data_IF_035111470817
#
_entry.id   IF_035111470817
#
_cell.length_a   1.000
_cell.length_b   1.000
_cell.length_c   1.000
_cell.angle_alpha   90.00
_cell.angle_beta   90.00
_cell.angle_gamma   90.00
#
_symmetry.space_group_name_H-M   'P 1'
#
loop_
_entity.id
_entity.type
_entity.pdbx_description
1 polymer ?
#
# COMPACT_ATOMS: atom_id res chain seq x y z
N UNK A 1 -12.91 -2.13 -9.40
CA UNK A 1 -11.47 -2.17 -9.17
C UNK A 1 -11.46 -3.18 -7.95
N UNK A 2 -10.78 -4.21 -8.67
CA UNK A 2 -10.79 -4.92 -6.86
C UNK A 2 -9.20 -4.73 -6.70
N UNK A 3 -9.23 -4.08 -5.05
CA UNK A 3 -7.98 -3.91 -4.86
C UNK A 3 -8.27 -4.52 -3.19
N UNK A 4 -6.98 -4.59 -2.70
CA UNK A 4 -6.95 -5.05 -1.29
C UNK A 4 -6.87 -3.79 -0.62
N UNK A 5 -7.04 -3.49 0.49
CA UNK A 5 -6.98 -2.04 1.84
C UNK A 5 -6.97 -1.90 2.73
N UNK A 6 -6.36 -1.86 3.13
CA UNK A 6 -5.45 -1.63 4.92
C UNK A 6 -5.91 -0.60 5.17
N UNK A 7 -5.71 -0.48 6.37
CA UNK A 7 -5.53 1.27 7.55
C UNK A 7 -5.00 0.92 8.74
N UNK A 8 -3.58 1.89 8.62
CA UNK A 8 -2.60 1.49 10.00
C UNK A 8 -2.38 2.98 10.51
N UNK A 9 -1.67 2.78 11.67
CA UNK A 9 -1.04 4.18 12.23
C UNK A 9 0.33 3.80 12.39
N UNK A 10 1.32 4.31 12.23
CA UNK A 10 2.20 4.22 11.99
C UNK A 10 3.16 5.87 11.84
N UNK A 11 4.16 5.44 12.07
CA UNK A 11 5.76 6.68 11.47
C UNK A 11 7.10 6.10 11.05
N UNK A 12 7.59 7.04 10.99
CA UNK A 12 9.22 6.86 10.47
C UNK A 12 9.87 5.73 11.19
N UNK A 13 9.33 5.35 12.52
CA UNK A 13 10.67 4.20 13.31
C UNK A 13 9.77 3.23 12.52
N UNK A 14 8.44 2.76 11.85
CA UNK A 14 8.40 1.15 11.67
C UNK A 14 8.45 1.06 9.94
N UNK A 15 8.84 -0.48 9.74
CA UNK A 15 8.48 -0.99 8.24
C UNK A 15 7.39 -1.29 8.05
N UNK A 16 6.27 -0.84 6.95
CA UNK A 16 5.28 -1.79 6.84
C UNK A 16 5.72 -2.71 5.67
N UNK A 17 5.86 -3.60 6.40
CA UNK A 17 6.21 -4.95 4.83
C UNK A 17 4.84 -5.41 4.33
N UNK A 18 4.63 -5.47 3.32
CA UNK A 18 3.44 -6.05 2.19
C UNK A 18 3.65 -7.17 2.28
N UNK A 19 3.72 -8.67 2.40
CA UNK A 19 3.83 -9.37 1.64
C UNK A 19 2.62 -9.84 0.64
N UNK A 20 2.89 -10.41 -0.86
CA UNK A 20 2.33 -10.65 -1.82
C UNK A 20 2.22 -11.96 -2.32
N UNK A 21 1.33 -12.27 -3.04
CA UNK A 21 1.80 -14.19 -3.43
C UNK A 21 2.33 -13.90 -5.21
N UNK A 22 2.30 -12.57 -5.97
CA UNK A 22 2.29 -12.10 -7.11
C UNK A 22 2.52 -10.79 -7.36
N UNK A 23 2.65 -10.28 -8.43
CA UNK A 23 3.56 -9.04 -8.80
C UNK A 23 2.33 -8.22 -8.71
N UNK A 24 2.71 -6.92 -8.40
CA UNK A 24 1.37 -6.15 -7.87
C UNK A 24 1.76 -4.24 -7.53
N UNK A 25 1.00 -3.63 -7.65
CA UNK A 25 0.94 -2.70 -7.42
C UNK A 25 0.74 -2.21 -5.87
N UNK A 26 1.75 -1.55 -5.26
CA UNK A 26 1.72 -1.27 -3.97
C UNK A 26 1.28 -0.19 -3.38
N UNK A 27 0.76 0.55 -2.90
CA UNK A 27 0.38 2.16 -2.61
C UNK A 27 0.44 2.57 -1.53
N UNK A 28 1.04 3.06 -0.61
CA UNK A 28 1.16 4.21 0.86
C UNK A 28 0.75 5.63 0.72
N UNK A 29 -0.56 5.58 0.69
CA UNK A 29 -0.85 6.54 1.09
C UNK A 29 -1.45 7.80 2.19
N UNK A 30 -1.44 8.90 2.60
CA UNK A 30 -2.49 9.38 3.88
C UNK A 30 -3.72 9.39 3.03
N UNK A 31 -4.44 9.75 4.41
CA UNK A 31 -6.02 10.16 4.40
C UNK A 31 -6.55 10.73 2.46
N UNK A 32 -6.04 12.07 2.16
CA UNK A 32 -6.02 12.78 1.29
C UNK A 32 -5.74 12.26 -0.07
N UNK A 33 -5.00 11.45 0.16
CA UNK A 33 -4.41 11.06 -1.29
C UNK A 33 -5.34 9.68 -1.43
N UNK A 34 -5.90 8.88 0.01
CA UNK A 34 -6.83 7.86 -0.68
C UNK A 34 -7.27 8.27 -0.98
N UNK A 35 -8.13 9.31 -0.68
CA UNK A 35 -9.71 9.91 -1.09
C UNK A 35 -9.54 9.94 -2.69
N UNK A 36 -8.26 11.04 -2.51
CA UNK A 36 -7.90 11.29 -4.39
C UNK A 36 -7.90 9.92 -5.13
N UNK A 37 -7.03 8.75 -4.89
CA UNK A 37 -7.35 7.66 -5.57
C UNK A 37 -8.67 7.10 -5.77
N UNK A 38 -9.55 6.80 -5.12
CA UNK A 38 -10.84 6.31 -5.12
C UNK A 38 -11.52 6.99 -5.67
N UNK A 39 -11.27 8.55 -6.02
CA UNK A 39 -12.00 9.68 -6.59
C UNK A 39 -11.41 9.85 -7.92
N UNK A 40 -10.10 8.62 -8.50
CA UNK A 40 -9.35 8.15 -9.87
C UNK A 40 -9.20 10.36 -10.06
N UNK A 41 -8.59 10.61 -9.43
CA UNK A 41 -7.99 12.04 -8.99
C UNK A 41 -6.63 11.95 -9.36
N UNK A 42 -6.01 13.21 -9.39
CA UNK A 42 -4.09 13.07 -9.02
C UNK A 42 -4.05 13.30 -7.86
N UNK A 43 -3.73 12.32 -7.48
CA UNK A 43 -2.87 11.61 -6.33
C UNK A 43 -1.17 11.64 -5.85
N UNK A 44 -0.86 11.85 -5.01
CA UNK A 44 1.06 11.10 -5.05
C UNK A 44 0.79 10.15 -3.42
N UNK A 45 1.81 8.79 -3.58
CA UNK A 45 1.73 7.88 -2.07
C UNK A 45 3.49 7.92 -2.80
N UNK A 46 3.66 7.05 -1.58
CA UNK A 46 4.65 6.17 -1.61
C UNK A 46 4.96 4.66 -1.71
N UNK A 47 5.62 4.03 -2.90
CA UNK A 47 5.85 2.63 -3.70
C UNK A 47 5.61 2.54 -4.95
N UNK A 48 4.71 1.57 -5.88
CA UNK A 48 4.99 1.14 -7.10
C UNK A 48 4.85 -0.36 -7.43
N UNK A 49 5.32 -0.61 -8.51
CA UNK A 49 5.34 -1.93 -8.96
C UNK A 49 6.58 -2.85 -8.11
N UNK A 50 6.02 -4.16 -7.24
CA UNK A 50 6.59 -5.02 -6.37
C UNK A 50 6.82 -6.54 -6.76
N UNK A 51 7.48 -7.69 -7.16
CA UNK A 51 7.42 -8.59 -7.42
C UNK A 51 7.33 -9.37 -6.30
N UNK A 52 6.94 -10.58 -5.98
CA UNK A 52 7.35 -11.26 -4.67
C UNK A 52 8.35 -11.66 -4.22
N UNK A 53 8.38 -11.94 -2.70
CA UNK A 53 7.18 -12.02 -1.77
C UNK A 53 7.17 -10.85 -1.00
N UNK A 54 7.56 -10.13 -1.12
CA UNK A 54 7.44 -8.58 -0.50
C UNK A 54 7.56 -7.72 -0.67
N UNK A 55 7.42 -6.02 -0.15
CA UNK A 55 7.47 -4.77 -0.82
C UNK A 55 7.60 -4.59 0.95
N UNK A 56 8.63 -3.38 1.10
CA UNK A 56 9.51 -2.69 1.96
C UNK A 56 8.41 -1.39 2.16
N UNK A 57 7.59 -0.42 2.93
CA UNK A 57 7.72 1.11 2.68
C UNK A 57 7.68 1.64 4.19
N UNK A 58 8.02 2.89 3.94
CA UNK A 58 8.12 4.20 5.25
C UNK A 58 7.31 4.88 5.08
N UNK A 59 6.52 5.01 6.22
CA UNK A 59 5.73 6.54 6.58
C UNK A 59 6.73 7.82 6.60
N UNK A 60 6.47 8.70 5.89
CA UNK A 60 6.97 9.69 6.05
C UNK A 60 6.74 10.78 7.63
N UNK A 61 6.19 10.46 8.13
CA UNK A 61 5.39 10.74 9.27
C UNK A 61 4.43 9.95 10.26
N UNK A 62 4.24 10.58 11.17
CA UNK A 62 3.07 9.83 11.98
C UNK A 62 2.19 10.40 11.54
N UNK A 63 1.19 9.27 11.14
CA UNK A 63 -0.50 9.33 11.22
C UNK A 63 -1.06 8.01 10.99
N UNK A 64 -2.29 7.97 10.12
CA UNK A 64 -3.15 6.98 9.77
C UNK A 64 -3.07 7.02 8.19
N UNK A 65 -2.17 5.94 7.80
CA UNK A 65 -2.17 5.46 6.77
C UNK A 65 -2.88 4.36 5.31
N UNK A 66 -3.54 4.26 4.48
CA UNK A 66 -3.45 3.50 3.68
C UNK A 66 -2.59 2.89 2.72
N UNK A 67 -3.23 1.50 2.59
CA UNK A 67 -2.16 1.08 1.89
C UNK A 67 -3.08 0.03 0.88
N UNK A 68 -2.90 0.44 -0.47
CA UNK A 68 -3.84 -0.20 -1.19
C UNK A 68 -3.04 -1.32 -1.86
N UNK A 69 -3.60 -2.47 -2.44
CA UNK A 69 -2.57 -3.56 -3.36
C UNK A 69 -3.52 -3.84 -4.41
N UNK A 70 -2.93 -3.87 -5.73
CA UNK A 70 -3.98 -4.06 -7.14
C UNK A 70 -3.18 -4.10 -8.03
N UNK A 71 -3.61 -4.81 -9.07
CA UNK A 71 -3.27 -5.43 -10.52
C UNK A 71 -3.31 -4.67 -11.55
N UNK A 72 -3.49 -2.95 -11.21
CA UNK A 72 -3.93 -2.02 -12.54
C UNK A 72 -4.79 -2.33 -13.83
N UNK A 73 -5.82 -2.94 -13.49
CA UNK A 73 -6.91 -3.58 -14.30
C UNK A 73 -6.11 -4.61 -15.33
N UNK A 74 -5.39 -5.23 -14.39
CA UNK A 74 -4.98 -7.41 -15.25
C UNK A 74 -5.94 -7.86 -14.65
N UNK A 75 -6.36 -8.90 -15.15
CA UNK A 75 -7.87 -10.43 -14.62
C UNK A 75 -6.70 -10.34 -13.30
N UNK A 76 -7.85 -11.06 -12.80
CA UNK A 76 -7.49 -11.63 -11.47
C UNK A 76 -7.00 -11.40 -10.21
N UNK A 77 -6.84 -12.48 -9.03
CA UNK A 77 -6.84 -11.93 -7.93
C UNK A 77 -5.00 -11.91 -7.11
N UNK A 78 -5.47 -11.01 -6.20
CA UNK A 78 -3.97 -10.64 -5.40
C UNK A 78 -4.75 -11.18 -4.10
N UNK A 79 -3.43 -11.84 -3.24
CA UNK A 79 -3.33 -12.36 -2.21
C UNK A 79 -2.61 -11.95 -1.28
N UNK A 80 -2.52 -10.74 -0.04
CA UNK A 80 -1.90 -9.47 0.57
C UNK A 80 -1.71 -9.67 2.05
N UNK A 81 -1.25 -9.85 2.48
CA UNK A 81 -1.14 -9.66 4.12
C UNK A 81 0.16 -8.36 4.52
N UNK A 82 0.38 -7.82 5.88
CA UNK A 82 0.55 -6.74 6.02
C UNK A 82 1.41 -6.62 7.65
N UNK A 83 2.56 -7.12 7.50
CA UNK A 83 3.50 -6.97 8.95
C UNK A 83 3.69 -6.31 9.44
N UNK A 84 3.96 -5.06 10.68
CA UNK A 84 4.46 -3.79 10.82
C UNK A 84 6.11 -4.40 11.91
N UNK A 85 7.04 -3.53 11.35
CA UNK A 85 8.29 -3.79 12.28
C UNK A 85 8.55 -2.90 12.96
N UNK A 86 8.82 -2.87 13.97
CA UNK A 86 8.97 -1.41 15.18
C UNK A 86 10.62 -1.68 14.67
N UNK A 87 11.34 -0.47 14.70
CA UNK A 87 12.59 -0.16 15.01
C UNK A 87 13.05 0.34 16.56
#
# INVERSE_FOLDING_TARGET
MNFLHYTIRSGPDTIIRVNIDRRANIRLMDELNYHKYKMKKRYSFVGGLYDPPRAELRPLRQGEWHIVVDLEGLDGDVHAFVDLLRM
#
